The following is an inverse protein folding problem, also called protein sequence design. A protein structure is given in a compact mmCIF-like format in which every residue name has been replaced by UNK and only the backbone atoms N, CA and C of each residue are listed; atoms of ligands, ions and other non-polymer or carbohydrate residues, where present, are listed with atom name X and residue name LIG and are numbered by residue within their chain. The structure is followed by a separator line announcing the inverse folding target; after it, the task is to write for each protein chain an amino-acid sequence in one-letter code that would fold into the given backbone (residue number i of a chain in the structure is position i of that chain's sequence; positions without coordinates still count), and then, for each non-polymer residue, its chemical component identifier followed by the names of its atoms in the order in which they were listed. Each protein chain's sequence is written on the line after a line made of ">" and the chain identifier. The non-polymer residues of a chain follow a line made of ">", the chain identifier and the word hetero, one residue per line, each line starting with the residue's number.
data_IF_097915500292
#
_entry.id   IF_097915500292
#
_cell.length_a   1.000
_cell.length_b   1.000
_cell.length_c   1.000
_cell.angle_alpha   90.00
_cell.angle_beta   90.00
_cell.angle_gamma   90.00
#
_symmetry.space_group_name_H-M   'P 1'
#
loop_
_entity.id
_entity.type
_entity.pdbx_description
1 polymer ?
#
# COMPACT_ATOMS: atom_id res chain seq x y z
N UNK A 1 4.72 17.80 -10.91
CA UNK A 1 3.71 17.03 -11.41
C UNK A 1 3.64 15.52 -10.88
N UNK A 2 3.20 14.64 -10.32
CA UNK A 2 3.02 13.53 -9.54
C UNK A 2 3.56 12.50 -10.33
N UNK A 3 4.75 12.18 -10.35
CA UNK A 3 5.05 11.01 -11.71
C UNK A 3 5.64 9.88 -11.09
N UNK A 4 4.79 8.68 -10.50
CA UNK A 4 5.30 7.21 -10.26
C UNK A 4 6.43 6.74 -10.96
N UNK A 5 7.47 6.04 -10.43
CA UNK A 5 8.77 5.37 -10.95
C UNK A 5 8.37 4.10 -10.27
N UNK A 6 8.82 3.17 -11.69
CA UNK A 6 9.73 1.84 -10.28
C UNK A 6 10.78 1.85 -9.06
N UNK A 7 10.42 1.55 -8.32
CA UNK A 7 11.54 1.42 -7.28
C UNK A 7 12.69 0.52 -7.85
N UNK A 8 14.15 0.97 -7.42
CA UNK A 8 15.26 0.14 -7.54
C UNK A 8 15.45 -0.55 -6.01
N UNK A 9 16.44 -1.12 -6.06
CA UNK A 9 16.84 -1.95 -4.49
C UNK A 9 17.65 -0.69 -3.53
N UNK A 10 18.08 0.21 -4.45
CA UNK A 10 18.35 1.87 -3.54
C UNK A 10 17.22 2.11 -3.02
N UNK A 11 15.86 2.23 -3.44
CA UNK A 11 14.81 2.86 -2.74
C UNK A 11 14.29 1.71 -1.38
N UNK A 12 15.17 1.19 -1.12
CA UNK A 12 14.24 0.09 -0.32
C UNK A 12 14.25 1.09 1.54
N UNK A 13 14.82 1.29 2.19
CA UNK A 13 15.26 2.13 2.90
C UNK A 13 14.09 2.84 3.28
N UNK A 14 13.83 4.16 2.25
CA UNK A 14 13.25 4.90 1.86
C UNK A 14 11.88 4.81 1.72
N UNK A 15 11.61 3.33 1.03
CA UNK A 15 10.04 2.77 1.29
C UNK A 15 9.95 2.26 2.56
N UNK A 16 10.82 1.69 3.07
CA UNK A 16 10.53 1.34 4.21
C UNK A 16 9.89 2.42 5.45
N UNK A 17 10.81 3.34 5.47
CA UNK A 17 10.27 4.61 6.34
C UNK A 17 9.70 5.32 5.85
N UNK A 18 9.08 5.39 4.62
CA UNK A 18 7.75 5.89 4.36
C UNK A 18 6.62 4.99 4.78
N UNK A 19 6.77 3.61 4.21
CA UNK A 19 5.47 3.00 5.09
C UNK A 19 5.40 2.94 6.14
N UNK A 20 6.37 3.20 7.52
CA UNK A 20 6.34 2.96 9.02
C UNK A 20 5.87 4.89 9.50
N UNK A 21 5.91 5.98 8.62
CA UNK A 21 5.50 6.95 8.94
C UNK A 21 4.35 7.58 8.90
N UNK A 22 3.41 6.93 7.29
CA UNK A 22 2.50 6.70 7.11
C UNK A 22 1.31 5.78 8.09
N UNK A 23 1.80 4.55 8.62
CA UNK A 23 0.92 3.53 9.62
C UNK A 23 1.46 3.03 11.11
N UNK A 24 2.73 3.63 11.25
CA UNK A 24 2.55 3.26 12.67
C UNK A 24 3.39 4.59 13.49
N UNK A 25 3.42 4.48 14.95
CA UNK A 25 3.82 5.58 15.39
C UNK A 25 3.31 6.70 15.51
N UNK A 26 3.86 7.89 16.87
CA UNK A 26 2.80 8.98 16.58
C UNK A 26 3.08 10.04 14.96
N UNK A 27 4.15 9.60 14.31
CA UNK A 27 4.42 10.30 12.98
C UNK A 27 3.03 10.20 12.00
N UNK A 28 2.55 9.08 11.78
CA UNK A 28 1.49 8.30 11.20
C UNK A 28 0.25 9.04 11.49
N UNK A 29 0.11 9.65 12.90
CA UNK A 29 -1.26 10.53 13.84
C UNK A 29 -0.91 11.93 12.82
N UNK A 30 -0.15 12.32 12.64
CA UNK A 30 -0.39 13.68 11.56
C UNK A 30 -1.36 13.37 10.26
N UNK A 31 -1.38 11.84 9.78
CA UNK A 31 -2.56 11.66 8.50
C UNK A 31 -3.67 10.80 8.65
N UNK A 32 -4.64 10.77 7.74
CA UNK A 32 -5.88 9.96 8.48
C UNK A 32 -5.39 8.44 8.40
N UNK A 33 -4.27 8.18 7.60
CA UNK A 33 -3.86 6.57 7.29
C UNK A 33 -3.30 5.51 8.39
N UNK A 34 -3.37 6.20 9.84
CA UNK A 34 -2.70 5.53 10.73
C UNK A 34 -3.38 4.34 11.17
N UNK A 35 -2.89 2.84 11.44
CA UNK A 35 -3.17 2.51 12.02
C UNK A 35 -2.48 2.42 13.40
N UNK A 36 -1.90 3.42 13.92
CA UNK A 36 -1.07 3.39 15.76
C UNK A 36 -2.43 2.81 16.70
N UNK A 37 -3.55 2.52 16.79
CA UNK A 37 -4.26 2.47 17.65
C UNK A 37 -4.60 0.78 17.42
N UNK A 38 -4.04 -0.12 16.06
CA UNK A 38 -4.34 -1.05 16.17
C UNK A 38 -3.16 -1.86 16.05
N UNK A 39 -2.30 -1.64 16.20
CA UNK A 39 -1.02 -1.71 15.03
C UNK A 39 0.23 -0.84 16.01
N UNK A 40 1.58 -1.73 17.29
CA UNK A 40 2.94 -1.61 17.26
C UNK A 40 3.86 -2.00 16.62
N UNK A 41 5.00 -1.71 16.29
CA UNK A 41 6.01 -2.65 16.01
C UNK A 41 6.25 -1.62 14.66
N UNK A 42 6.68 -2.37 13.33
CA UNK A 42 6.83 -2.11 11.66
C UNK A 42 5.72 -2.24 11.24
N UNK A 43 5.66 -1.42 9.65
CA UNK A 43 4.76 -1.58 9.10
C UNK A 43 5.64 -3.00 7.62
N UNK A 44 6.58 -2.05 7.20
CA UNK A 44 7.99 -3.25 6.78
C UNK A 44 9.44 -2.62 7.14
N UNK A 45 10.21 -3.69 6.49
CA UNK A 45 11.60 -3.23 6.83
C UNK A 45 12.41 -3.56 5.01
N UNK A 46 13.56 -3.10 5.52
CA UNK A 46 14.10 -2.65 3.63
C UNK A 46 14.44 -3.83 2.91
N UNK A 47 14.67 -5.11 4.16
CA UNK A 47 15.27 -6.34 3.76
C UNK A 47 13.62 -6.65 2.75
N UNK A 48 12.73 -6.42 3.75
CA UNK A 48 11.18 -7.15 2.49
C UNK A 48 10.95 -6.25 1.27
N UNK A 49 11.41 -5.30 1.38
CA UNK A 49 11.18 -4.36 0.22
C UNK A 49 12.36 -4.69 -0.76
N UNK A 50 13.48 -4.71 -0.26
CA UNK A 50 14.79 -5.19 -1.42
C UNK A 50 13.74 -6.68 -1.89
N UNK A 51 13.12 -7.70 -1.30
CA UNK A 51 12.65 -8.63 -1.60
C UNK A 51 11.18 -8.49 -2.44
N UNK A 52 10.73 -7.56 -2.53
CA UNK A 52 9.33 -7.15 -3.26
C UNK A 52 10.20 -6.54 -4.69
N UNK A 53 11.13 -5.99 -4.51
CA UNK A 53 11.34 -5.15 -5.89
C UNK A 53 12.55 -6.45 -6.70
N UNK A 54 12.91 -7.69 -6.14
CA UNK A 54 13.84 -8.37 -7.08
C UNK A 54 12.73 -9.78 -7.08
N UNK A 55 11.47 -9.52 -6.76
CA UNK A 55 10.71 -10.75 -7.32
C UNK A 55 9.98 -10.70 -8.83
N UNK A 56 10.40 -12.06 -9.24
CA UNK A 56 9.64 -11.64 -10.58
C UNK A 56 7.86 -11.74 -10.09
N UNK A 57 7.60 -11.08 -11.10
CA UNK A 57 5.98 -10.54 -11.46
C UNK A 57 5.16 -9.62 -10.10
N UNK A 58 6.75 -9.13 -9.80
CA UNK A 58 6.02 -8.12 -8.48
C UNK A 58 7.07 -6.88 -8.67
N UNK A 59 6.27 -5.89 -8.51
CA UNK A 59 6.67 -4.29 -8.64
C UNK A 59 6.72 -3.59 -7.93
N UNK A 60 7.35 -2.53 -7.10
CA UNK A 60 7.10 -1.49 -6.58
C UNK A 60 7.42 -0.30 -6.96
N UNK A 61 6.42 0.81 -6.89
CA UNK A 61 5.94 2.13 -7.75
C UNK A 61 6.38 2.99 -6.39
N UNK A 62 6.96 4.10 -7.13
CA UNK A 62 7.50 5.46 -5.98
C UNK A 62 7.23 6.70 -6.49
N UNK A 63 6.80 7.38 -5.62
CA UNK A 63 7.34 8.98 -6.42
C UNK A 63 7.76 9.69 -5.21
N UNK A 64 8.83 10.12 -6.01
CA UNK A 64 9.94 11.03 -5.34
C UNK A 64 8.95 12.24 -5.06
N UNK A 65 10.21 13.08 -3.92
CA UNK A 65 9.67 14.07 -2.87
C UNK A 65 10.98 15.45 -4.22
N UNK A 66 10.22 15.81 -4.75
CA UNK A 66 11.22 16.84 -5.75
C UNK A 66 11.79 17.77 -4.70
N UNK A 67 11.33 17.79 -3.77
CA UNK A 67 11.62 19.66 -2.96
C UNK A 67 12.74 18.84 -1.50
N UNK A 68 12.85 17.16 -1.47
CA UNK A 68 13.55 16.64 -0.50
C UNK A 68 14.24 15.90 -1.01
N UNK A 69 15.12 15.63 -2.14
CA UNK A 69 15.86 14.81 -2.74
C UNK A 69 16.11 13.46 -1.51
N UNK A 70 15.91 12.29 -2.04
CA UNK A 70 16.25 10.96 -1.28
C UNK A 70 15.24 11.03 -0.50
N UNK A 71 14.13 11.65 -0.29
CA UNK A 71 12.70 11.19 0.61
C UNK A 71 11.24 10.76 -1.00
N UNK A 72 10.55 10.00 -0.37
CA UNK A 72 9.67 9.41 -1.14
C UNK A 72 8.08 10.14 -0.64
N UNK A 73 7.00 10.88 -1.57
CA UNK A 73 5.98 11.50 -1.17
C UNK A 73 4.97 10.17 -0.72
N UNK A 74 4.73 8.98 -1.53
CA UNK A 74 4.01 7.42 -1.69
C UNK A 74 5.00 6.25 -2.60
N UNK A 75 4.48 5.20 -1.95
CA UNK A 75 4.86 4.18 -2.84
C UNK A 75 3.61 2.70 -2.67
N UNK A 76 3.97 2.30 -3.44
CA UNK A 76 2.81 0.88 -3.61
C UNK A 76 3.80 -0.44 -4.06
N UNK A 77 2.97 -1.13 -3.70
CA UNK A 77 3.36 -2.75 -3.67
C UNK A 77 2.55 -3.45 -5.42
N UNK A 78 2.59 -3.14 -6.01
CA UNK A 78 2.00 -3.99 -7.38
C UNK A 78 2.88 -6.19 -7.01
N UNK A 79 1.77 -6.96 -7.33
CA UNK A 79 1.90 -8.55 -7.62
C UNK A 79 1.14 -8.96 -8.74
N UNK A 80 1.96 -9.89 -9.69
CA UNK A 80 0.55 -10.45 -10.78
C UNK A 80 0.15 -11.57 -10.00
N UNK A 81 -1.34 -11.99 -9.96
CA UNK A 81 -1.70 -13.23 -9.45
C UNK A 81 -2.49 -13.91 -10.44
N UNK A 82 -2.30 -14.42 -11.45
CA UNK A 82 -3.09 -15.22 -12.77
C UNK A 82 -3.71 -13.77 -12.90
N UNK A 83 -4.68 -13.62 -12.83
CA UNK A 83 -5.53 -12.89 -13.71
C UNK A 83 -6.07 -11.65 -12.96
N UNK A 84 -5.45 -11.57 -11.70
CA UNK A 84 -5.49 -10.27 -10.85
C UNK A 84 -4.28 -9.84 -11.02
N UNK A 85 -3.89 -8.70 -10.29
CA UNK A 85 -2.78 -8.07 -9.93
C UNK A 85 -3.15 -7.12 -8.26
N UNK A 86 -2.42 -7.92 -7.38
CA UNK A 86 -2.97 -7.87 -6.09
C UNK A 86 -1.65 -5.93 -5.60
N UNK A 87 -2.32 -5.07 -5.18
CA UNK A 87 -1.96 -3.90 -4.48
C UNK A 87 -1.72 -4.34 -3.00
N UNK A 88 -0.74 -4.19 -2.58
CA UNK A 88 0.01 -4.24 -1.15
C UNK A 88 0.57 -2.65 -0.92
N UNK A 89 0.95 -2.83 -0.06
CA UNK A 89 2.20 -1.45 0.60
C UNK A 89 1.90 -0.44 0.22
N UNK A 90 0.47 0.17 0.36
CA UNK A 90 -0.35 1.62 -0.49
C UNK A 90 0.23 2.95 0.38
N UNK A 91 1.16 3.21 0.07
CA UNK A 91 1.64 4.40 1.67
C UNK A 91 1.50 6.10 0.85
N UNK A 92 0.97 6.76 1.43
CA UNK A 92 1.30 8.35 1.48
C UNK A 92 1.77 9.02 2.40
N UNK A 93 2.88 9.55 2.47
CA UNK A 93 3.56 10.68 3.83
C UNK A 93 2.17 11.25 4.51
N UNK A 94 2.57 11.59 5.50
CA UNK A 94 1.24 11.89 6.38
C UNK A 94 1.49 13.23 5.70
N UNK A 95 2.13 14.38 5.98
CA UNK A 95 2.00 15.59 5.13
C UNK A 95 1.83 16.02 3.47
N UNK A 96 1.41 14.66 2.68
CA UNK A 96 1.30 14.79 1.35
C UNK A 96 -0.42 14.09 0.95
N UNK A 97 -0.39 13.64 2.12
CA UNK A 97 -2.14 12.73 2.15
C UNK A 97 -3.07 14.60 1.83
N UNK A 98 -4.42 14.02 0.92
CA UNK A 98 -5.35 15.31 0.71
C UNK A 98 -4.97 16.04 -0.70
N UNK A 99 -3.71 15.68 -0.87
CA UNK A 99 -2.93 16.31 -2.52
C UNK A 99 -3.19 16.04 -3.43
N UNK A 100 -4.12 14.54 -3.70
CA UNK A 100 -4.52 13.89 -4.60
C UNK A 100 -3.29 12.91 -4.64
N UNK A 101 -2.20 12.46 -4.21
CA UNK A 101 -0.80 12.07 -4.54
C UNK A 101 -1.35 10.41 -4.44
N UNK A 102 -2.01 9.88 -3.77
CA UNK A 102 -2.71 8.55 -3.25
C UNK A 102 -3.67 8.44 -4.62
N UNK A 103 -4.42 9.12 -5.26
CA UNK A 103 -4.99 9.07 -6.24
C UNK A 103 -4.00 8.81 -7.00
N UNK A 104 -3.00 9.79 -8.08
CA UNK A 104 -2.03 9.19 -8.49
C UNK A 104 -1.01 8.31 -8.68
N UNK A 105 -1.08 7.78 -7.58
CA UNK A 105 -0.64 6.40 -7.36
C UNK A 105 -1.42 5.11 -8.08
N UNK A 106 -2.46 5.52 -7.38
CA UNK A 106 -4.02 4.35 -7.79
C UNK A 106 -3.60 3.95 -9.14
N UNK A 107 -4.06 5.43 -9.68
CA UNK A 107 -3.77 5.56 -11.81
C UNK A 107 -2.33 4.44 -12.35
N UNK A 108 -1.73 4.86 -11.59
CA UNK A 108 -0.47 4.05 -12.13
C UNK A 108 -0.25 2.61 -12.00
N UNK A 109 -0.26 2.28 -10.71
CA UNK A 109 -1.20 1.14 -10.28
C UNK A 109 -1.67 0.35 -11.40
N UNK A 110 -3.44 0.90 -11.27
CA UNK A 110 -3.97 0.63 -12.73
C UNK A 110 -3.54 0.33 -13.80
N UNK A 111 -2.68 1.41 -14.35
CA UNK A 111 -2.39 1.39 -15.64
C UNK A 111 -1.14 0.05 -15.84
N UNK A 112 -0.46 0.14 -14.65
CA UNK A 112 0.72 -1.47 -14.45
C UNK A 112 -0.40 -2.61 -14.73
N UNK A 113 -1.37 -2.59 -13.79
CA UNK A 113 -2.22 -4.01 -13.91
C UNK A 113 -2.95 -4.36 -15.13
N UNK A 114 -2.96 -3.12 -15.59
CA UNK A 114 -3.71 -3.39 -17.71
C UNK A 114 -2.46 -3.86 -18.31
N UNK A 115 -1.55 -2.74 -18.44
CA UNK A 115 0.09 -3.86 -18.71
C UNK A 115 0.17 -5.00 -18.53
N UNK A 116 -0.12 -5.57 -17.69
CA UNK A 116 -0.01 -7.22 -17.03
C UNK A 116 -1.06 -7.66 -17.65
N UNK A 117 -1.89 -7.10 -18.10
CA UNK A 117 -3.62 -7.64 -18.27
C UNK A 117 -4.33 -8.47 -17.31
N UNK A 118 -4.21 -7.98 -16.25
CA UNK A 118 -4.96 -8.28 -14.95
C UNK A 118 -6.38 -7.50 -15.34
N UNK A 119 -7.37 -8.33 -15.31
CA UNK A 119 -8.95 -8.32 -15.18
C UNK A 119 -9.08 -7.23 -14.15
N UNK A 120 -8.45 -7.57 -12.94
CA UNK A 120 -8.77 -6.56 -11.81
C UNK A 120 -7.61 -6.55 -10.87
N UNK A 121 -8.17 -5.63 -9.95
CA UNK A 121 -7.06 -4.84 -8.87
C UNK A 121 -7.88 -5.69 -7.82
N UNK A 122 -6.82 -6.58 -7.04
CA UNK A 122 -7.21 -6.69 -5.34
C UNK A 122 -6.76 -6.16 -4.49
N UNK A 123 -6.95 -5.89 -3.31
CA UNK A 123 -6.34 -5.68 -1.81
C UNK A 123 -7.03 -6.34 -0.87
N UNK A 124 -5.99 -6.07 0.61
CA UNK A 124 -6.90 -5.65 1.78
C UNK A 124 -6.90 -5.07 2.41
N UNK A 125 -7.91 -4.44 3.17
CA UNK A 125 -7.75 -3.76 4.16
C UNK A 125 -8.08 -4.29 5.58
N UNK A 126 -7.37 -3.88 7.43
CA UNK A 126 -7.38 -3.99 7.79
C UNK A 126 -8.41 -3.92 8.76
N UNK A 127 -9.25 -4.62 9.50
CA UNK A 127 -10.59 -4.53 10.00
C UNK A 127 -10.50 -3.22 10.98
N UNK A 128 -11.63 -2.60 11.20
CA UNK A 128 -11.51 -1.42 12.21
C UNK A 128 -11.13 0.00 11.25
N UNK A 129 -11.18 -0.11 10.08
CA UNK A 129 -10.44 1.17 9.06
C UNK A 129 -11.82 1.28 8.03
N UNK A 130 -12.90 1.81 8.61
CA UNK A 130 -14.13 2.07 7.60
C UNK A 130 -13.76 3.61 6.81
N UNK A 131 -12.65 4.15 7.19
CA UNK A 131 -12.53 5.61 6.25
C UNK A 131 -11.77 5.24 5.20
N UNK A 132 -10.57 4.08 5.64
CA UNK A 132 -9.80 3.24 4.48
C UNK A 132 -10.63 2.66 3.59
N UNK A 133 -11.40 1.74 3.73
CA UNK A 133 -12.86 1.35 2.85
C UNK A 133 -13.37 2.07 2.41
N UNK A 134 -13.89 3.24 2.45
CA UNK A 134 -14.78 4.59 2.29
C UNK A 134 -14.07 5.28 0.85
N UNK A 135 -12.55 5.07 1.24
CA UNK A 135 -11.83 5.94 0.47
C UNK A 135 -11.71 5.41 -1.10
N UNK A 136 -11.39 3.84 -0.96
CA UNK A 136 -11.31 2.76 -1.70
C UNK A 136 -12.20 2.68 -2.36
N UNK A 137 -13.70 2.41 -2.00
CA UNK A 137 -14.85 2.42 -2.34
C UNK A 137 -15.13 3.64 -3.54
N UNK A 138 -14.64 4.90 -2.90
CA UNK A 138 -14.81 6.09 -3.56
C UNK A 138 -13.85 5.84 -4.75
N UNK A 139 -12.94 5.13 -5.01
CA UNK A 139 -12.22 4.94 -5.80
C UNK A 139 -12.43 3.52 -6.80
N UNK A 140 -13.66 3.54 -6.84
CA UNK A 140 -14.44 1.82 -7.39
C UNK A 140 -14.22 0.75 -7.21
N UNK A 141 -13.90 0.40 -5.86
CA UNK A 141 -13.62 -1.04 -5.29
C UNK A 141 -14.78 -1.03 -4.47
N UNK A 142 -15.05 -2.56 -4.29
CA UNK A 142 -16.12 -3.09 -3.55
C UNK A 142 -15.58 -4.29 -2.79
N UNK A 143 -15.79 -4.33 -1.50
CA UNK A 143 -15.79 -5.37 -0.70
C UNK A 143 -16.86 -7.33 -1.38
N UNK A 144 -15.25 -8.14 -1.61
CA UNK A 144 -15.81 -9.17 -1.92
C UNK A 144 -16.55 -10.13 -0.76
N UNK A 145 -17.01 -9.73 1.02
CA UNK A 145 -16.89 -10.54 1.79
C UNK A 145 -15.97 -11.51 1.85
N UNK A 146 -14.89 -11.81 1.41
CA UNK A 146 -14.10 -12.86 2.23
C UNK A 146 -12.97 -11.52 2.94
N UNK A 147 -12.36 -12.84 3.77
CA UNK A 147 -11.42 -12.30 4.42
C UNK A 147 -10.18 -13.53 4.66
N UNK A 148 -8.66 -12.77 4.87
CA UNK A 148 -7.25 -13.40 5.10
C UNK A 148 -7.24 -12.88 6.46
N UNK A 149 -7.08 -14.08 7.65
CA UNK A 149 -6.39 -13.87 8.76
C UNK A 149 -5.09 -13.01 8.93
N UNK A 150 -5.24 -12.19 10.04
CA UNK A 150 -4.18 -11.34 10.35
C UNK A 150 -2.96 -12.57 10.85
N UNK A 151 -1.69 -12.19 10.18
CA UNK A 151 -1.07 -13.76 10.67
C UNK A 151 -0.61 -12.68 12.12
N UNK A 152 -0.92 -13.12 13.05
CA UNK A 152 -0.60 -13.06 14.72
C UNK A 152 0.87 -14.04 15.06
N UNK A 153 1.28 -13.29 15.31
CA UNK A 153 2.86 -14.04 16.12
C UNK A 153 3.91 -13.90 15.09
N UNK A 154 3.80 -12.94 13.88
CA UNK A 154 4.48 -12.80 12.65
C UNK A 154 4.99 -11.24 13.01
N UNK A 155 5.85 -10.69 13.92
CA UNK A 155 6.11 -9.28 14.33
C UNK A 155 6.73 -8.36 12.70
N UNK A 156 6.89 -9.40 11.74
CA UNK A 156 7.33 -8.06 10.59
C UNK A 156 6.59 -7.75 10.21
N UNK A 157 5.22 -7.70 10.26
CA UNK A 157 3.72 -7.42 10.00
C UNK A 157 3.18 -6.31 11.15
N UNK A 158 3.59 -6.18 12.23
CA UNK A 158 3.26 -5.47 13.57
C UNK A 158 2.76 -6.67 14.72
N UNK A 159 2.72 -5.80 15.84
CA UNK A 159 2.00 -6.42 17.06
C UNK A 159 1.33 -5.92 17.26
N UNK A 160 0.08 -6.54 17.22
CA UNK A 160 -1.46 -6.57 17.19
C UNK A 160 -1.77 -5.92 18.78
N UNK A 161 -2.76 -4.56 18.77
CA UNK A 161 -3.06 -4.70 20.34
C UNK A 161 -4.53 -4.66 20.44
N UNK A 162 -4.96 -5.77 19.46
CA UNK A 162 -6.45 -6.36 19.21
C UNK A 162 -6.25 -8.12 18.69
N UNK A 163 -7.03 -8.70 19.44
CA UNK A 163 -7.06 -10.35 18.84
C UNK A 163 -8.46 -10.49 18.16
N UNK A 164 -9.12 -9.51 17.92
CA UNK A 164 -9.98 -9.35 16.39
C UNK A 164 -9.63 -9.01 15.33
N UNK A 165 -8.54 -8.85 14.62
CA UNK A 165 -7.92 -8.27 13.48
C UNK A 165 -8.35 -9.31 12.53
N UNK A 166 -8.73 -9.14 11.31
CA UNK A 166 -8.49 -9.82 9.93
C UNK A 166 -8.33 -8.38 8.78
N UNK A 167 -8.08 -9.22 7.93
CA UNK A 167 -8.32 -8.41 6.74
C UNK A 167 -8.89 -8.65 5.57
N UNK A 168 -9.47 -7.65 5.25
CA UNK A 168 -11.00 -7.99 4.39
C UNK A 168 -10.53 -7.47 3.15
N UNK A 169 -11.26 -8.51 1.85
CA UNK A 169 -10.69 -8.51 0.72
C UNK A 169 -11.74 -7.57 0.23
N UNK A 170 -11.14 -6.31 -0.86
CA UNK A 170 -11.22 -5.69 -1.93
C UNK A 170 -11.07 -5.87 -3.53
N UNK A 171 -12.22 -5.44 -4.32
CA UNK A 171 -11.60 -5.55 -5.76
C UNK A 171 -12.10 -4.32 -6.71
N UNK A 172 -11.43 -4.05 -7.40
CA UNK A 172 -11.67 -3.47 -8.69
C UNK A 172 -11.78 -4.34 -10.30
N UNK A 173 -13.06 -3.91 -10.48
CA UNK A 173 -12.64 -4.75 -12.10
C UNK A 173 -11.83 -4.04 -12.98
N UNK A 174 -11.12 -4.17 -13.91
CA UNK A 174 -9.90 -2.98 -14.34
C UNK A 174 -10.89 -3.41 -15.87
N UNK A 175 -11.18 -2.73 -16.57
CA UNK A 175 -11.42 -2.33 -18.29
C UNK A 175 -10.23 -2.98 -19.12
N UNK A 176 -10.49 -3.52 -20.34
CA UNK A 176 -9.33 -3.73 -21.19
C UNK A 176 -9.13 -2.29 -22.19
N UNK A 177 -8.12 -1.69 -21.97
CA UNK A 177 -7.73 -0.68 -22.79
C UNK A 177 -7.81 -1.15 -24.70
#
# INVERSE_FOLDING_TARGET
>A
MICPRPATPADADAVAMLAQSAYRGQTSRQGWTTEADLLDGQRADASMVAQLVATPGSLVLVVDDVAQPGRLLACCHLERRGEAAYLGLFAVRPDAQGQGVGTAMLAAAEAQARRWAAVRLELTVLNHRPELVAWYSRCGFTMTGDTVPFPYGDERYGVPRRDDLVLQVMTKALEPV
#
